data_IF_561914035835
#
_entry.id   IF_561914035835
#
_cell.length_a   1.000
_cell.length_b   1.000
_cell.length_c   1.000
_cell.angle_alpha   90.00
_cell.angle_beta   90.00
_cell.angle_gamma   90.00
#
_symmetry.space_group_name_H-M   'P 1'
#
loop_
_entity.id
_entity.type
_entity.pdbx_description
1 polymer ?
#
# COMPACT_ATOMS: atom_id res chain seq x y z
N UNK A 1 0.37 -0.26 15.31
CA UNK A 1 -1.02 -0.58 14.85
C UNK A 1 -1.87 1.01 15.28
N UNK A 2 -1.33 1.96 15.92
CA UNK A 2 -2.23 2.60 16.50
C UNK A 2 -2.57 3.74 14.90
N UNK A 3 -1.12 3.61 14.45
CA UNK A 3 -1.25 4.49 12.67
C UNK A 3 -2.26 3.86 12.01
N UNK A 4 -2.21 2.19 11.81
CA UNK A 4 -2.74 1.60 10.85
C UNK A 4 -4.56 1.91 11.20
N UNK A 5 -4.84 1.18 12.75
CA UNK A 5 -6.34 2.25 12.61
C UNK A 5 -6.87 3.33 12.42
N UNK A 6 -5.60 4.22 12.47
CA UNK A 6 -5.86 5.61 12.38
C UNK A 6 -5.99 5.67 10.83
N UNK A 7 -5.24 4.96 9.90
CA UNK A 7 -5.67 5.22 8.60
C UNK A 7 -6.61 4.49 7.80
N UNK A 8 -7.51 3.58 8.35
CA UNK A 8 -9.05 2.60 8.34
C UNK A 8 -9.58 3.32 8.69
N UNK A 9 -9.91 4.55 9.02
CA UNK A 9 -10.99 5.09 9.43
C UNK A 9 -11.17 6.51 8.18
N UNK A 10 -10.40 6.27 7.24
CA UNK A 10 -10.64 6.90 5.53
C UNK A 10 -11.98 6.42 4.93
N UNK A 11 -12.53 7.18 4.87
CA UNK A 11 -13.70 6.89 3.86
C UNK A 11 -13.62 6.63 2.34
N UNK A 12 -12.19 6.63 1.92
CA UNK A 12 -12.18 6.13 0.52
C UNK A 12 -10.73 5.11 1.03
N UNK A 13 -11.03 3.99 1.02
CA UNK A 13 -9.93 2.86 0.92
C UNK A 13 -10.06 1.47 0.08
N UNK A 14 -9.26 1.84 -0.99
CA UNK A 14 -9.96 0.15 -1.63
C UNK A 14 -8.87 -0.83 -1.55
N UNK A 15 -7.86 -0.89 -1.04
CA UNK A 15 -7.01 -2.29 -0.70
C UNK A 15 -6.15 -1.69 0.24
N UNK A 16 -5.60 -3.37 0.78
CA UNK A 16 -4.59 -3.11 1.61
C UNK A 16 -3.65 -3.51 1.47
N UNK A 17 -2.19 -3.35 1.17
CA UNK A 17 -0.59 -4.55 0.75
C UNK A 17 -0.70 -4.11 2.49
N UNK A 18 -0.51 -5.10 2.92
CA UNK A 18 0.90 -5.55 3.96
C UNK A 18 1.86 -6.07 3.99
N UNK A 19 3.18 -5.54 4.44
CA UNK A 19 4.28 -6.08 3.97
C UNK A 19 5.38 -6.36 5.00
N UNK A 20 5.34 -7.83 5.28
CA UNK A 20 6.68 -8.33 5.93
C UNK A 20 6.58 -10.03 6.05
N UNK A 21 7.50 -9.95 7.33
CA UNK A 21 7.46 -11.76 7.00
C UNK A 21 6.39 -12.69 7.55
N UNK A 22 5.96 -13.78 7.07
CA UNK A 22 4.97 -14.75 7.29
C UNK A 22 4.97 -14.84 8.44
N UNK A 23 5.91 -15.44 9.33
CA UNK A 23 5.66 -15.79 10.74
C UNK A 23 5.79 -14.69 11.76
N UNK A 24 6.07 -13.51 11.50
CA UNK A 24 5.86 -12.64 12.37
C UNK A 24 4.38 -12.43 12.56
N UNK A 25 3.71 -12.38 13.75
CA UNK A 25 2.64 -12.21 14.71
C UNK A 25 2.17 -10.77 14.53
N UNK A 26 3.02 -10.22 14.70
CA UNK A 26 3.04 -8.30 14.67
C UNK A 26 2.27 -8.20 13.20
N UNK A 27 2.86 -8.99 12.17
CA UNK A 27 2.12 -8.49 10.40
C UNK A 27 1.08 -9.47 10.71
N UNK A 28 0.74 -10.43 11.10
CA UNK A 28 -0.25 -11.32 10.91
C UNK A 28 -1.51 -10.49 11.44
N UNK A 29 -0.71 -9.58 12.59
CA UNK A 29 -1.90 -8.92 13.26
C UNK A 29 -2.39 -7.61 12.34
N UNK A 30 -1.61 -6.81 12.18
CA UNK A 30 -1.56 -5.88 10.95
C UNK A 30 -2.51 -6.05 9.41
N UNK A 31 -2.33 -7.59 9.19
CA UNK A 31 -3.36 -8.42 8.04
C UNK A 31 -4.67 -8.58 8.63
N UNK A 32 -5.01 -9.08 9.64
CA UNK A 32 -6.31 -9.59 10.74
C UNK A 32 -7.14 -8.00 10.59
N UNK A 33 -6.10 -7.17 11.00
CA UNK A 33 -7.04 -5.58 11.25
C UNK A 33 -7.52 -5.06 9.86
N UNK A 34 -6.46 -4.84 8.92
CA UNK A 34 -6.52 -4.59 7.59
C UNK A 34 -7.84 -5.48 6.74
N UNK A 35 -8.29 -6.86 6.86
CA UNK A 35 -9.26 -7.91 6.13
C UNK A 35 -10.33 -7.54 7.24
N UNK A 36 -10.70 -6.84 8.08
CA UNK A 36 -11.70 -6.25 9.03
C UNK A 36 -12.53 -5.35 7.72
N UNK A 37 -11.78 -4.73 7.00
CA UNK A 37 -12.61 -3.33 6.30
C UNK A 37 -12.10 -3.63 4.71
N UNK A 38 -11.12 -4.08 4.25
CA UNK A 38 -10.46 -4.24 3.00
C UNK A 38 -10.47 -5.56 2.16
N UNK A 39 -9.84 -5.94 1.43
CA UNK A 39 -9.26 -6.65 0.41
C UNK A 39 -8.06 -6.31 0.82
N UNK A 40 -7.59 -7.57 1.49
CA UNK A 40 -5.76 -7.34 1.66
C UNK A 40 -4.80 -8.50 1.22
N UNK A 41 -3.99 -7.63 0.90
CA UNK A 41 -2.67 -8.60 0.09
C UNK A 41 -1.13 -8.73 0.96
N UNK A 42 -0.97 -9.95 1.74
CA UNK A 42 -0.08 -9.75 3.03
C UNK A 42 1.21 -10.34 1.75
N UNK A 43 2.28 -9.74 1.55
CA UNK A 43 3.43 -9.93 0.83
C UNK A 43 4.57 -9.98 1.69
N UNK A 44 5.84 -10.88 1.16
CA UNK A 44 6.84 -10.56 1.83
C UNK A 44 7.92 -9.05 1.50
N UNK A 45 7.50 -8.78 0.03
CA UNK A 45 8.27 -7.85 -0.77
C UNK A 45 8.07 -7.68 -1.76
N UNK A 46 8.65 -7.08 -3.07
CA UNK A 46 8.20 -6.17 -4.44
C UNK A 46 8.26 -7.52 -5.43
N UNK A 47 8.57 -8.95 -5.17
CA UNK A 47 9.08 -9.90 -5.70
C UNK A 47 8.33 -10.33 -6.03
N UNK A 48 7.02 -10.84 -5.52
CA UNK A 48 5.82 -10.86 -5.12
C UNK A 48 5.01 -10.32 -6.60
N UNK A 49 5.07 -9.65 -6.72
CA UNK A 49 4.29 -8.64 -7.78
C UNK A 49 5.13 -9.53 -9.38
N UNK A 50 4.91 -10.14 -9.85
CA UNK A 50 5.36 -10.84 -11.67
C UNK A 50 4.61 -9.87 -13.00
N UNK A 51 5.62 -10.14 -13.64
CA UNK A 51 5.68 -8.90 -15.08
C UNK A 51 4.90 -9.56 -15.35
N UNK A 52 3.93 -10.86 -15.20
CA UNK A 52 2.81 -11.09 -16.21
C UNK A 52 1.38 -10.74 -15.71
N UNK A 53 1.48 -10.22 -14.26
CA UNK A 53 0.07 -9.51 -13.57
C UNK A 53 -0.20 -10.32 -12.98
N UNK A 54 0.80 -11.32 -11.97
CA UNK A 54 0.28 -12.27 -11.17
C UNK A 54 0.85 -11.43 -10.01
N UNK A 55 0.22 -11.51 -8.33
CA UNK A 55 0.84 -11.26 -7.79
C UNK A 55 0.34 -12.39 -6.43
N UNK A 56 1.77 -12.97 -6.34
CA UNK A 56 1.65 -13.99 -5.17
C UNK A 56 1.41 -13.91 -3.49
N UNK A 57 0.96 -13.81 -2.85
CA UNK A 57 0.37 -13.64 -1.66
C UNK A 57 -0.14 -14.20 -0.47
N UNK A 58 0.03 -14.00 0.95
CA UNK A 58 0.09 -15.53 2.04
C UNK A 58 -1.32 -15.62 2.35
N UNK A 59 -1.80 -16.50 2.33
CA UNK A 59 -3.24 -16.56 2.96
C UNK A 59 -2.52 -17.43 4.51
N UNK A 60 -2.40 -15.93 5.70
CA UNK A 60 -2.10 -16.52 6.76
C UNK A 60 -3.16 -17.07 7.47
N UNK A 61 -4.33 -17.26 7.22
CA UNK A 61 -5.51 -17.94 8.00
C UNK A 61 -5.43 -19.62 7.34
N UNK A 62 -5.16 -19.83 5.90
CA UNK A 62 -4.57 -21.26 5.47
C UNK A 62 -3.62 -21.80 5.82
N UNK A 63 -2.25 -21.09 6.04
CA UNK A 63 -0.52 -20.88 6.00
C UNK A 63 -0.45 -21.50 4.68
N UNK A 64 -0.75 -20.88 3.51
CA UNK A 64 -0.40 -20.96 2.03
C UNK A 64 -0.04 -20.04 1.41
N UNK A 65 0.42 -19.86 0.52
CA UNK A 65 0.66 -19.32 -0.88
C UNK A 65 -0.45 -19.29 -1.77
N UNK A 66 -1.17 -18.14 -2.27
CA UNK A 66 -2.07 -18.13 -3.40
C UNK A 66 -1.53 -16.71 -3.81
N UNK A 67 -1.93 -17.28 -5.39
CA UNK A 67 -1.45 -16.08 -6.73
C UNK A 67 -3.26 -14.87 -7.20
N UNK A 68 -3.06 -14.48 -7.69
CA UNK A 68 -4.13 -13.80 -8.09
C UNK A 68 -3.61 -12.76 -8.95
N UNK A 69 -4.26 -12.70 -10.11
CA UNK A 69 -4.26 -12.52 -11.37
C UNK A 69 -4.67 -10.94 -11.26
N UNK A 70 -4.02 -9.57 -11.35
CA UNK A 70 -4.38 -8.52 -11.60
C UNK A 70 -5.31 -7.69 -10.76
N UNK A 71 -5.13 -7.67 -9.40
CA UNK A 71 -5.34 -7.49 -8.18
C UNK A 71 -6.17 -5.72 -8.09
N UNK A 72 -5.20 -5.16 -8.79
CA UNK A 72 -5.62 -3.50 -8.66
C UNK A 72 -6.61 -3.06 -8.99
N UNK A 73 -7.31 -2.32 -8.08
CA UNK A 73 -8.74 -1.69 -8.26
C UNK A 73 -8.52 -0.55 -9.51
N UNK A 74 -9.80 -0.99 -10.20
CA UNK A 74 -10.17 -0.53 -11.51
C UNK A 74 -9.95 1.01 -10.93
N UNK A 75 -9.44 1.94 -12.40
CA UNK A 75 -8.80 3.43 -12.37
C UNK A 75 -10.56 4.04 -12.78
N UNK A 76 -11.57 3.23 -12.58
CA UNK A 76 -13.14 3.99 -13.46
C UNK A 76 -13.68 5.26 -13.26
N UNK A 77 -14.77 5.26 -13.30
CA UNK A 77 -15.50 5.95 -13.51
C UNK A 77 -15.76 7.85 -12.48
N UNK A 78 -14.97 6.93 -11.48
CA UNK A 78 -15.01 7.06 -9.83
C UNK A 78 -13.62 7.79 -8.96
N UNK A 79 -12.86 7.97 -9.85
CA UNK A 79 -11.33 8.20 -9.13
C UNK A 79 -10.37 7.27 -9.17
N UNK A 80 -9.18 7.85 -8.70
CA UNK A 80 -8.15 7.50 -8.55
C UNK A 80 -7.84 6.82 -7.17
N UNK A 81 -7.58 5.20 -7.56
CA UNK A 81 -7.69 4.40 -6.01
C UNK A 81 -6.65 5.06 -4.70
N UNK A 82 -7.37 4.46 -3.94
CA UNK A 82 -6.61 4.73 -2.90
C UNK A 82 -5.84 3.30 -1.93
N UNK A 83 -4.61 3.07 -2.05
CA UNK A 83 -3.87 1.77 -1.71
C UNK A 83 -3.30 2.20 -0.41
N UNK A 84 -3.75 1.67 0.85
CA UNK A 84 -3.13 1.27 1.57
C UNK A 84 -1.63 0.49 1.76
N UNK A 85 -0.85 1.52 2.30
CA UNK A 85 1.00 0.43 2.34
C UNK A 85 1.01 0.27 4.05
N UNK A 86 1.16 -0.68 4.64
CA UNK A 86 1.57 -0.76 5.64
C UNK A 86 2.62 -2.09 6.05
N UNK A 87 3.54 -1.92 7.32
CA UNK A 87 4.29 -3.26 7.48
C UNK A 87 4.53 -3.13 8.73
N UNK A 88 5.00 -4.67 8.77
CA UNK A 88 5.67 -5.22 9.94
C UNK A 88 6.22 -4.65 10.45
N UNK A 89 7.06 -4.34 11.86
CA UNK A 89 8.05 -3.34 12.74
C UNK A 89 9.54 -4.13 12.37
N UNK A 90 9.45 -4.89 11.47
CA UNK A 90 11.02 -5.49 11.10
C UNK A 90 10.73 -5.14 9.34
N UNK A 91 10.09 -5.13 8.90
CA UNK A 91 9.90 -4.73 7.30
C UNK A 91 10.97 -3.47 7.27
N UNK A 92 12.41 -3.33 6.22
CA UNK A 92 12.67 -2.34 5.73
C UNK A 92 12.34 -1.25 5.31
N UNK A 93 12.32 0.06 5.48
CA UNK A 93 11.92 0.96 4.65
C UNK A 93 12.23 0.94 3.22
N UNK A 94 13.22 0.71 2.74
CA UNK A 94 13.68 0.11 1.04
C UNK A 94 12.63 -0.74 0.71
N UNK A 95 12.32 -1.45 1.53
CA UNK A 95 11.23 -3.23 0.45
C UNK A 95 9.86 -2.43 0.72
N UNK A 96 9.34 -1.40 1.65
CA UNK A 96 8.42 -0.87 1.64
C UNK A 96 8.15 0.27 0.35
N UNK A 97 8.88 1.03 0.24
CA UNK A 97 9.43 1.79 -1.03
C UNK A 97 9.84 0.97 -2.04
N UNK A 98 10.12 -0.28 -2.48
CA UNK A 98 10.32 -0.94 -3.25
C UNK A 98 8.68 -1.55 -4.17
N UNK A 99 8.00 -1.76 -3.09
CA UNK A 99 6.57 -2.51 -3.56
C UNK A 99 5.70 -1.23 -3.74
N UNK A 100 5.66 0.10 -3.12
CA UNK A 100 4.45 1.33 -3.39
C UNK A 100 5.25 1.79 -5.14
N UNK A 101 6.57 1.68 -5.17
CA UNK A 101 7.00 1.67 -6.66
C UNK A 101 6.55 0.50 -7.49
N UNK A 102 6.71 -0.45 -7.05
CA UNK A 102 6.19 -2.00 -8.08
C UNK A 102 4.73 -1.46 -8.40
N UNK A 103 3.81 -1.20 -7.11
CA UNK A 103 2.43 -0.53 -7.01
C UNK A 103 2.09 0.49 -8.35
N UNK A 104 2.67 1.64 -8.33
CA UNK A 104 2.54 2.29 -8.96
C UNK A 104 2.82 2.21 -10.56
N UNK A 105 3.52 0.67 -10.62
CA UNK A 105 3.98 0.74 -12.26
C UNK A 105 2.92 -0.47 -13.22
N UNK A 106 1.64 -0.36 -11.70
CA UNK A 106 0.38 -1.28 -12.68
C UNK A 106 -0.29 -0.32 -13.59
N UNK A 107 -0.12 1.35 -13.00
CA UNK A 107 -1.61 2.10 -13.58
C UNK A 107 -0.82 2.98 -14.77
N UNK A 108 -0.76 3.00 -15.55
CA UNK A 108 -0.27 3.31 -16.82
C UNK A 108 -0.39 4.81 -16.83
N UNK A 109 -1.44 5.58 -16.17
CA UNK A 109 -1.58 7.02 -16.07
C UNK A 109 -1.17 7.45 -14.56
N UNK A 110 -0.60 6.86 -14.11
CA UNK A 110 0.39 7.13 -12.80
C UNK A 110 1.20 7.97 -12.71
N UNK A 111 0.95 9.25 -11.99
CA UNK A 111 1.95 10.71 -11.89
C UNK A 111 3.52 10.08 -11.85
N UNK A 112 4.26 11.36 -12.70
CA UNK A 112 5.51 10.87 -11.94
C UNK A 112 5.92 10.97 -10.51
N UNK A 113 6.81 10.44 -10.30
CA UNK A 113 7.07 10.58 -8.40
C UNK A 113 7.67 12.15 -8.03
N UNK A 114 8.74 12.25 -9.32
CA UNK A 114 9.13 13.48 -8.86
C UNK A 114 8.56 14.53 -9.08
N UNK A 115 7.42 14.49 -10.09
CA UNK A 115 6.04 15.97 -9.83
C UNK A 115 5.51 15.73 -9.17
N UNK A 116 5.01 14.96 -8.16
CA UNK A 116 4.31 14.64 -7.03
C UNK A 116 5.31 15.11 -5.71
N UNK A 117 6.02 14.85 -6.05
CA UNK A 117 7.22 15.34 -5.04
C UNK A 117 7.45 17.12 -5.05
N UNK A 118 7.71 17.35 -6.18
CA UNK A 118 7.51 19.06 -6.18
C UNK A 118 6.53 19.38 -5.78
N UNK A 119 5.52 19.10 -6.47
CA UNK A 119 4.02 19.88 -5.80
C UNK A 119 3.56 19.59 -4.54
N UNK A 120 4.27 18.70 -3.90
CA UNK A 120 3.92 18.28 -2.22
C UNK A 120 4.96 19.67 -1.83
N UNK A 121 6.18 19.57 -2.24
CA UNK A 121 7.09 20.72 -1.59
C UNK A 121 6.87 22.14 -1.83
N UNK A 122 5.91 22.59 -3.23
CA UNK A 122 5.44 23.76 -3.11
C UNK A 122 4.27 24.18 -2.77
N UNK A 123 3.50 23.11 -2.01
CA UNK A 123 2.26 23.34 -1.29
C UNK A 123 2.33 23.50 -0.05
N UNK A 124 3.51 22.88 0.84
CA UNK A 124 4.02 22.94 2.23
C UNK A 124 4.44 24.27 2.20
N UNK A 125 5.59 24.97 0.97
CA UNK A 125 6.23 25.80 1.32
C UNK A 125 5.26 27.02 1.21
N UNK A 126 4.33 27.15 0.36
CA UNK A 126 2.97 27.81 0.83
C UNK A 126 2.46 27.92 1.87
N UNK A 127 1.94 26.99 2.42
CA UNK A 127 1.50 26.86 4.00
C UNK A 127 2.30 27.58 4.85
N UNK A 128 3.84 26.86 4.99
CA UNK A 128 4.51 27.73 5.98
C UNK A 128 4.81 29.13 5.58
N UNK A 129 4.59 29.91 4.72
CA UNK A 129 4.88 31.63 4.44
C UNK A 129 3.33 32.20 4.78
N UNK A 130 1.96 31.06 5.18
CA UNK A 130 1.14 31.72 5.78
C UNK A 130 0.79 31.49 6.58
N UNK A 131 1.61 31.08 7.98
CA UNK A 131 1.50 31.26 9.12
C UNK A 131 2.02 32.18 9.90
N UNK A 132 2.69 32.67 9.02
CA UNK A 132 3.60 33.71 9.90
C UNK A 132 3.27 35.45 9.61
N UNK A 133 1.94 35.92 9.72
CA UNK A 133 1.44 37.34 9.78
C UNK A 133 0.09 37.52 10.58
#
# INVERSE_FOLDING_TARGET
QQATHAALKRDQLDMAIVVGGYNSSNTSHLVELCEEKLPTFFIQNELEFKADGMVSHFNWRAGLHQETMSPWPETGQSGVPTILITSGASCPDASVDRVMQSIIRFYSDARIVEDVLMEFEQRHALKSSATGS
#
